data_IF_034538195573
#
_entry.id   IF_034538195573
#
_cell.length_a   1.000
_cell.length_b   1.000
_cell.length_c   1.000
_cell.angle_alpha   90.00
_cell.angle_beta   90.00
_cell.angle_gamma   90.00
#
_symmetry.space_group_name_H-M   'P 1'
#
loop_
_entity.id
_entity.type
_entity.pdbx_description
1 polymer ?
#
# COMPACT_ATOMS: atom_id res chain seq x y z
N UNK A 1 -2.95 10.10 -16.48
CA UNK A 1 -3.48 11.12 -17.69
C UNK A 1 -3.11 11.02 -18.98
N UNK A 2 -1.72 10.67 -19.18
CA UNK A 2 -1.01 10.26 -20.23
C UNK A 2 -1.61 9.33 -20.69
N UNK A 3 -0.87 7.82 -19.61
CA UNK A 3 -0.81 6.73 -20.19
C UNK A 3 -2.46 6.04 -20.35
N UNK A 4 -3.72 7.03 -19.85
CA UNK A 4 -5.09 6.45 -20.37
C UNK A 4 -5.28 7.15 -21.64
N UNK A 5 -4.65 8.50 -22.57
CA UNK A 5 -4.42 8.68 -23.70
C UNK A 5 -4.17 7.58 -24.75
N UNK A 6 -3.03 7.65 -24.17
CA UNK A 6 -1.80 6.22 -25.01
C UNK A 6 -2.45 4.74 -24.62
N UNK A 7 -3.75 4.46 -23.81
CA UNK A 7 -4.61 3.70 -23.98
C UNK A 7 -5.74 3.92 -24.85
N UNK A 8 -5.71 5.03 -25.47
CA UNK A 8 -6.82 5.21 -26.93
C UNK A 8 -7.86 5.59 -26.24
N UNK A 9 -7.95 6.60 -24.59
CA UNK A 9 -9.43 6.99 -24.54
C UNK A 9 -9.23 8.25 -24.81
N UNK A 10 -10.17 8.80 -25.34
CA UNK A 10 -10.45 10.57 -25.98
C UNK A 10 -10.47 11.19 -24.27
N UNK A 11 -9.39 12.03 -23.83
CA UNK A 11 -9.46 12.45 -22.97
C UNK A 11 -8.73 14.23 -23.23
N UNK A 12 -9.99 15.00 -22.91
CA UNK A 12 -9.18 16.32 -22.81
C UNK A 12 -8.22 16.91 -22.06
N UNK A 13 -7.58 17.48 -22.97
CA UNK A 13 -6.24 17.50 -22.38
C UNK A 13 -5.09 18.77 -23.19
N UNK A 14 -4.48 19.34 -22.38
CA UNK A 14 -2.78 20.70 -23.12
C UNK A 14 -1.57 19.81 -22.49
N UNK A 15 -0.54 20.09 -23.13
CA UNK A 15 0.72 19.70 -23.12
C UNK A 15 1.37 20.56 -21.50
N UNK A 16 1.11 21.47 -21.54
CA UNK A 16 1.21 22.78 -20.10
C UNK A 16 1.77 21.75 -18.55
N UNK A 17 0.57 20.73 -18.64
CA UNK A 17 0.81 20.38 -17.52
C UNK A 17 1.98 18.53 -17.18
N UNK A 18 2.14 18.64 -18.42
CA UNK A 18 3.36 17.61 -18.50
C UNK A 18 4.44 17.84 -18.05
N UNK A 19 5.41 17.72 -17.44
CA UNK A 19 6.47 17.54 -17.03
C UNK A 19 7.88 18.21 -17.66
N UNK A 20 7.44 17.55 -19.06
CA UNK A 20 8.93 18.47 -20.04
C UNK A 20 7.82 19.76 -20.87
N UNK A 21 6.92 19.99 -20.44
CA UNK A 21 6.82 21.70 -20.26
C UNK A 21 7.43 22.72 -19.70
N UNK A 22 8.39 23.45 -20.34
CA UNK A 22 8.58 24.97 -19.45
C UNK A 22 8.34 25.97 -20.52
N UNK A 23 8.04 26.88 -19.43
CA UNK A 23 7.20 28.19 -20.32
C UNK A 23 8.14 28.83 -21.24
N UNK A 24 9.74 28.57 -21.27
CA UNK A 24 10.80 28.96 -22.18
C UNK A 24 11.02 28.06 -23.58
N UNK A 25 10.51 27.22 -23.27
CA UNK A 25 11.26 26.11 -24.17
C UNK A 25 9.61 25.40 -24.77
N UNK A 26 8.53 25.18 -23.96
CA UNK A 26 7.48 24.80 -24.48
C UNK A 26 7.62 23.82 -24.07
N UNK A 27 6.64 22.58 -24.82
CA UNK A 27 6.57 21.10 -24.93
C UNK A 27 8.05 19.78 -25.55
N UNK A 28 8.47 19.26 -24.99
CA UNK A 28 9.67 18.28 -25.51
C UNK A 28 9.14 17.01 -25.26
N UNK A 29 9.10 16.33 -26.20
CA UNK A 29 8.39 14.86 -26.11
C UNK A 29 9.26 14.42 -26.12
N UNK A 30 10.74 14.49 -26.11
CA UNK A 30 12.16 12.94 -25.68
C UNK A 30 11.68 13.21 -23.94
N UNK A 31 11.72 14.40 -23.64
CA UNK A 31 11.58 14.49 -22.49
C UNK A 31 10.89 13.57 -21.29
N UNK A 32 9.57 14.04 -21.94
CA UNK A 32 8.00 13.62 -21.61
C UNK A 32 8.64 11.70 -21.62
N UNK A 33 9.51 11.44 -22.36
CA UNK A 33 9.76 10.01 -23.05
C UNK A 33 10.46 9.69 -21.60
N UNK A 34 11.67 9.85 -21.83
CA UNK A 34 12.20 9.78 -20.33
C UNK A 34 11.56 9.39 -19.37
N UNK A 35 10.65 10.12 -18.95
CA UNK A 35 9.92 10.44 -17.71
C UNK A 35 8.94 8.94 -17.78
N UNK A 36 8.53 8.85 -18.50
CA UNK A 36 7.69 7.59 -18.98
C UNK A 36 8.56 6.08 -18.95
N UNK A 37 9.65 6.53 -19.07
CA UNK A 37 10.43 4.99 -19.02
C UNK A 37 11.64 4.98 -18.13
N UNK A 38 11.33 5.74 -17.38
CA UNK A 38 11.88 5.66 -15.49
C UNK A 38 13.54 6.66 -16.16
N UNK A 39 14.14 6.94 -16.93
CA UNK A 39 15.48 7.26 -17.23
C UNK A 39 16.01 8.14 -16.30
N UNK A 40 14.64 9.30 -16.21
CA UNK A 40 15.71 9.85 -15.00
C UNK A 40 15.36 9.25 -13.59
N UNK A 41 15.27 8.24 -12.96
CA UNK A 41 15.18 7.52 -11.97
C UNK A 41 16.68 6.81 -12.26
N UNK A 42 16.95 6.30 -13.25
CA UNK A 42 18.14 5.33 -13.56
C UNK A 42 19.15 6.57 -14.12
N UNK A 43 19.13 8.02 -14.25
CA UNK A 43 20.10 8.63 -14.16
C UNK A 43 20.62 8.88 -12.49
N UNK A 44 19.20 8.92 -11.67
CA UNK A 44 19.41 9.41 -10.75
C UNK A 44 20.32 8.53 -9.50
N UNK A 45 20.16 7.27 -10.17
CA UNK A 45 20.68 6.22 -8.91
C UNK A 45 21.84 6.32 -9.67
N UNK A 46 22.55 6.03 -10.79
CA UNK A 46 23.74 6.23 -11.50
C UNK A 46 24.62 7.42 -10.95
N UNK A 47 24.22 8.54 -10.66
CA UNK A 47 24.69 9.76 -9.95
C UNK A 47 24.46 9.50 -8.49
N UNK A 48 24.01 9.13 -7.68
CA UNK A 48 23.95 8.52 -6.46
C UNK A 48 24.87 7.56 -6.46
N UNK A 49 25.31 6.11 -7.27
CA UNK A 49 26.32 5.44 -7.16
C UNK A 49 27.40 6.06 -6.80
N UNK A 50 28.43 6.83 -8.19
CA UNK A 50 28.98 7.73 -8.41
C UNK A 50 29.71 8.71 -6.89
N UNK A 51 28.27 9.35 -6.00
CA UNK A 51 28.49 10.07 -5.91
C UNK A 51 28.94 9.95 -3.79
N UNK A 52 27.58 9.21 -3.74
CA UNK A 52 27.42 8.60 -2.14
C UNK A 52 26.63 7.25 -2.40
N UNK A 53 27.28 6.07 -2.14
CA UNK A 53 26.64 4.87 -1.75
C UNK A 53 25.79 4.67 -0.66
N UNK A 54 25.71 5.72 0.26
CA UNK A 54 24.94 5.19 1.69
C UNK A 54 23.74 6.13 1.14
N UNK A 55 23.68 7.47 0.69
CA UNK A 55 22.27 7.65 0.12
C UNK A 55 21.54 6.63 -0.98
N UNK A 56 22.30 6.57 -1.52
CA UNK A 56 22.09 4.93 -2.43
C UNK A 56 20.93 4.06 -1.96
N UNK A 57 21.90 3.23 -0.85
CA UNK A 57 21.10 2.43 -0.36
C UNK A 57 19.86 2.46 0.77
N UNK A 58 20.07 3.64 1.45
CA UNK A 58 18.43 4.73 2.05
C UNK A 58 17.59 4.79 1.26
N UNK A 59 17.25 5.45 -0.14
CA UNK A 59 16.85 5.65 -1.19
C UNK A 59 16.42 4.71 -1.99
N UNK A 60 17.38 3.97 -2.19
CA UNK A 60 16.95 2.65 -3.19
C UNK A 60 17.38 0.99 -2.30
N UNK A 61 16.88 1.22 -1.07
CA UNK A 61 16.81 0.06 -0.50
C UNK A 61 15.95 -1.25 -0.83
N UNK A 62 14.82 -0.87 -1.47
CA UNK A 62 13.93 -1.74 -1.99
C UNK A 62 14.25 -2.23 -3.39
N UNK A 63 14.80 -1.13 -4.31
CA UNK A 63 15.26 -1.96 -5.76
C UNK A 63 16.36 -2.73 -5.50
N UNK A 64 17.59 -2.13 -4.65
CA UNK A 64 18.04 -3.35 -4.51
C UNK A 64 18.18 -4.21 -3.56
N UNK A 65 16.99 -4.69 -3.00
CA UNK A 65 16.03 -5.82 -2.40
C UNK A 65 15.70 -6.51 -3.34
N UNK A 66 15.18 -5.89 -4.38
CA UNK A 66 14.63 -6.39 -5.52
C UNK A 66 15.81 -6.79 -6.54
N UNK A 67 16.86 -6.83 -6.42
CA UNK A 67 18.02 -7.09 -7.37
C UNK A 67 17.70 -5.77 -8.45
N UNK A 68 17.13 -4.76 -8.55
CA UNK A 68 16.29 -3.76 -9.71
C UNK A 68 17.54 -2.97 -10.07
N UNK A 69 18.48 -2.30 -10.60
CA UNK A 69 19.54 -1.83 -11.29
C UNK A 69 19.05 -0.50 -12.23
N UNK A 70 20.17 0.55 -12.31
CA UNK A 70 20.02 1.16 -13.13
C UNK A 70 19.55 1.10 -14.49
N UNK A 71 20.17 -0.02 -15.33
CA UNK A 71 20.07 -0.07 -16.48
C UNK A 71 18.73 -0.53 -16.63
N UNK A 72 18.21 -1.92 -15.24
CA UNK A 72 17.01 -2.57 -16.17
C UNK A 72 15.70 -2.04 -15.65
N UNK A 73 15.61 -0.35 -15.46
CA UNK A 73 14.63 0.45 -14.97
C UNK A 73 13.49 0.78 -16.59
N UNK A 74 14.20 0.64 -17.47
CA UNK A 74 13.84 1.10 -18.88
C UNK A 74 12.79 -0.28 -19.34
N UNK A 75 13.61 -1.18 -19.40
CA UNK A 75 13.38 -2.98 -19.40
C UNK A 75 11.73 -3.02 -18.68
N UNK A 76 12.08 -3.06 -17.44
CA UNK A 76 11.12 -3.17 -16.06
C UNK A 76 9.68 -2.45 -16.57
N UNK A 77 9.63 -1.28 -17.56
CA UNK A 77 8.75 -0.21 -17.75
C UNK A 77 8.25 -0.94 -19.19
N UNK A 78 9.04 -1.33 -20.13
CA UNK A 78 8.59 -1.50 -21.44
C UNK A 78 7.74 -2.99 -20.99
N UNK A 79 8.32 -3.90 -20.57
CA UNK A 79 7.82 -4.77 -20.31
C UNK A 79 6.33 -4.82 -19.54
N UNK A 80 6.65 -4.43 -18.89
CA UNK A 80 5.26 -4.17 -17.80
C UNK A 80 4.05 -3.75 -18.85
N UNK A 81 4.48 -2.56 -19.91
CA UNK A 81 3.38 -1.83 -20.56
C UNK A 81 2.87 -3.15 -21.94
N UNK A 82 3.61 -3.99 -22.05
CA UNK A 82 3.44 -5.03 -22.96
C UNK A 82 2.74 -5.77 -22.26
N UNK A 83 2.93 -6.69 -21.00
CA UNK A 83 2.14 -7.16 -20.05
C UNK A 83 0.64 -6.70 -20.23
N UNK A 84 0.35 -5.70 -19.51
CA UNK A 84 -0.88 -4.97 -19.50
C UNK A 84 -1.49 -4.88 -21.19
N UNK A 85 -0.71 -4.74 -21.78
CA UNK A 85 -1.75 -4.79 -23.22
C UNK A 85 -2.14 -5.74 -23.80
N UNK A 86 -1.20 -6.87 -23.48
CA UNK A 86 -1.98 -8.25 -23.91
C UNK A 86 -2.41 -8.94 -23.04
N UNK A 87 -2.50 -8.56 -21.72
CA UNK A 87 -3.78 -9.25 -20.62
C UNK A 87 -4.34 -8.08 -19.65
N UNK A 88 -5.08 -7.24 -20.60
CA UNK A 88 -5.84 -6.13 -19.38
C UNK A 88 -6.86 -6.30 -18.18
N UNK A 89 -7.20 -7.70 -18.01
CA UNK A 89 -8.19 -8.17 -16.85
C UNK A 89 -7.38 -8.26 -15.62
N UNK A 90 -8.64 -7.18 -15.07
CA UNK A 90 -7.91 -7.50 -13.18
C UNK A 90 -7.80 -8.59 -13.01
N UNK A 91 -6.72 -9.28 -12.41
CA UNK A 91 -6.24 -10.86 -11.35
C UNK A 91 -7.64 -10.70 -10.19
N UNK A 92 -8.49 -12.08 -9.98
CA UNK A 92 -9.27 -11.99 -9.03
C UNK A 92 -8.38 -12.92 -8.13
N UNK A 93 -8.38 -11.85 -6.85
CA UNK A 93 -7.50 -12.63 -5.72
C UNK A 93 -8.27 -13.73 -5.12
N UNK A 94 -7.65 -15.03 -5.27
CA UNK A 94 -8.31 -16.15 -4.51
C UNK A 94 -8.66 -15.80 -3.07
N UNK A 95 -9.65 -16.05 -2.50
CA UNK A 95 -10.44 -15.91 -1.44
C UNK A 95 -10.36 -17.30 -0.59
N UNK A 96 -9.10 -17.03 0.57
CA UNK A 96 -8.39 -18.49 1.40
C UNK A 96 -9.85 -18.93 2.24
N UNK A 97 -10.64 -19.69 1.63
CA UNK A 97 -12.12 -20.20 2.58
C UNK A 97 -11.47 -20.45 4.29
N UNK A 98 -9.97 -20.99 4.31
CA UNK A 98 -10.37 -21.60 5.89
C UNK A 98 -10.35 -20.13 6.77
N UNK A 99 -10.09 -18.58 6.31
CA UNK A 99 -9.99 -17.20 7.22
C UNK A 99 -11.32 -17.03 7.72
N UNK A 100 -11.78 -18.17 8.70
CA UNK A 100 -13.07 -17.51 9.60
C UNK A 100 -12.56 -15.90 9.76
N UNK A 101 -13.98 -15.43 9.85
CA UNK A 101 -13.49 -13.48 10.23
C UNK A 101 -13.32 -13.76 11.49
N UNK A 102 -12.38 -13.20 12.38
CA UNK A 102 -12.23 -12.74 13.30
C UNK A 102 -12.51 -12.30 13.64
N UNK A 103 -14.12 -12.50 14.90
CA UNK A 103 -14.92 -11.33 15.57
C UNK A 103 -13.92 -10.47 16.68
N UNK A 104 -13.66 -9.13 16.06
CA UNK A 104 -12.70 -8.17 17.23
C UNK A 104 -14.11 -8.00 18.28
N UNK A 105 -15.45 -7.86 18.10
CA UNK A 105 -16.69 -7.23 19.26
C UNK A 105 -16.41 -8.59 20.33
N UNK A 106 -17.06 -7.88 21.46
CA UNK A 106 -17.24 -8.77 22.70
C UNK A 106 -18.57 -10.10 22.24
N UNK A 107 -18.55 -11.07 22.55
CA UNK A 107 -19.79 -11.91 22.37
C UNK A 107 -20.87 -11.51 23.15
N UNK A 108 -22.21 -11.13 22.72
CA UNK A 108 -22.73 -10.75 24.04
C UNK A 108 -23.56 -12.20 24.62
N UNK A 109 -23.48 -11.64 26.24
CA UNK A 109 -23.49 -12.92 27.25
C UNK A 109 -24.85 -13.83 26.94
N UNK A 110 -24.55 -14.74 27.58
CA UNK A 110 -26.12 -15.69 27.29
C UNK A 110 -26.47 -15.55 28.35
N UNK A 111 -27.53 -16.55 28.27
CA UNK A 111 -28.81 -15.74 29.65
C UNK A 111 -28.49 -16.54 30.76
N UNK A 112 -27.36 -17.80 30.50
CA UNK A 112 -27.28 -18.63 31.49
C UNK A 112 -25.84 -17.81 32.27
N UNK A 113 -25.07 -17.35 31.42
CA UNK A 113 -24.16 -16.67 32.24
C UNK A 113 -24.31 -15.19 32.80
N UNK A 114 -25.39 -14.63 32.52
CA UNK A 114 -26.19 -13.77 33.20
C UNK A 114 -26.89 -14.03 34.51
N UNK A 115 -27.38 -15.30 34.89
CA UNK A 115 -27.98 -15.99 35.96
C UNK A 115 -27.04 -16.52 36.71
N UNK A 116 -25.86 -16.53 36.19
CA UNK A 116 -24.39 -17.50 36.98
C UNK A 116 -24.04 -16.04 37.44
N UNK A 117 -23.80 -14.63 36.61
CA UNK A 117 -23.26 -13.23 37.53
C UNK A 117 -24.35 -12.38 38.30
N UNK A 118 -25.31 -12.82 38.39
CA UNK A 118 -26.61 -12.55 39.30
C UNK A 118 -25.98 -13.49 40.43
N UNK A 119 -26.49 -14.43 40.64
CA UNK A 119 -26.28 -15.38 41.67
C UNK A 119 -24.38 -15.31 42.25
N UNK A 120 -23.31 -15.04 41.39
CA UNK A 120 -22.14 -14.58 42.09
C UNK A 120 -21.96 -13.72 42.84
N UNK A 121 -22.58 -12.40 41.90
CA UNK A 121 -23.05 -10.97 42.60
C UNK A 121 -23.78 -11.43 43.82
N UNK A 122 -24.91 -11.99 43.97
CA UNK A 122 -25.47 -12.10 45.57
C UNK A 122 -24.46 -12.96 46.95
N UNK A 123 -24.26 -13.87 46.13
CA UNK A 123 -23.35 -14.53 46.80
C UNK A 123 -22.02 -13.21 47.85
N UNK A 124 -21.23 -13.11 46.45
CA UNK A 124 -20.29 -11.88 47.45
C UNK A 124 -20.40 -11.14 48.38
N UNK A 125 -21.81 -10.40 47.86
CA UNK A 125 -22.44 -9.61 48.62
C UNK A 125 -22.44 -10.09 49.86
N UNK A 126 -23.70 -10.92 49.75
CA UNK A 126 -24.21 -12.22 51.23
C UNK A 126 -22.47 -12.12 52.02
N UNK A 127 -21.65 -13.09 51.43
CA UNK A 127 -20.05 -13.32 52.28
C UNK A 127 -19.41 -11.74 53.14
N UNK A 128 -19.45 -10.86 52.11
CA UNK A 128 -19.04 -9.54 52.32
C UNK A 128 -20.04 -9.05 53.62
N UNK A 129 -21.40 -9.22 53.51
CA UNK A 129 -22.06 -8.58 54.89
C UNK A 129 -21.39 -9.70 56.33
N UNK A 130 -21.38 -10.71 56.00
CA UNK A 130 -21.23 -11.46 56.98
C UNK A 130 -19.97 -11.73 57.77
N UNK A 131 -18.76 -10.92 56.61
CA UNK A 131 -17.25 -10.67 57.12
C UNK A 131 -18.02 -9.35 57.71
N UNK A 132 -18.49 -7.91 57.49
CA UNK A 132 -18.51 -7.11 57.98
C UNK A 132 -19.06 -6.99 59.73
N UNK A 133 -20.14 -8.35 59.56
CA UNK A 133 -20.96 -8.25 60.96
C UNK A 133 -20.10 -9.65 62.04
N UNK A 134 -19.24 -10.07 61.45
CA UNK A 134 -17.93 -10.75 62.37
C UNK A 134 -16.73 -9.61 62.83
N UNK A 135 -16.47 -8.53 62.45
CA UNK A 135 -15.74 -7.37 62.58
C UNK A 135 -15.98 -6.43 63.60
N UNK A 136 -17.60 -6.48 63.92
CA UNK A 136 -18.21 -5.91 64.53
C UNK A 136 -18.06 -6.20 66.05
#
# INVERSE_FOLDING_TARGET
MKGCVDGGLDVPHNEKRFPAYTKDEGFLADELRKRIIGEHVADYMRELIEEDQDRYKQQFSKYIAAGIGPDEIEDMYLEAHKKIRENPAAFPKEKDESRTHRQWREKKITLEQRRENVKTKIASLMQAAAEEDDEE
#
